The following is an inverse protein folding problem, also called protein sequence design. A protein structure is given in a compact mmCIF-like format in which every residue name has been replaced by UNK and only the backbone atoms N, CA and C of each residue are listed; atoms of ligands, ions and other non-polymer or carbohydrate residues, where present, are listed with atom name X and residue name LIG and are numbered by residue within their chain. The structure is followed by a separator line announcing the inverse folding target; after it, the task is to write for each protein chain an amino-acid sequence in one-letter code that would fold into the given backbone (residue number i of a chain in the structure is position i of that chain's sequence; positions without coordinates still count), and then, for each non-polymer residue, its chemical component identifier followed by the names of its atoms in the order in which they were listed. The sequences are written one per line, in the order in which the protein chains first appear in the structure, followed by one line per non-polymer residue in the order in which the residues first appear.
data_IF_630270612949
#
_entry.id   IF_630270612949
#
_cell.length_a   1.000
_cell.length_b   1.000
_cell.length_c   1.000
_cell.angle_alpha   90.00
_cell.angle_beta   90.00
_cell.angle_gamma   90.00
#
_symmetry.space_group_name_H-M   'P 1'
#
loop_
_entity.id
_entity.type
_entity.pdbx_description
1 polymer ?
#
# COMPACT_ATOMS: atom_id res chain seq x y z
N UNK A 1 -18.40 -5.71 -6.69
CA UNK A 1 -19.03 -4.81 -5.94
C UNK A 1 -17.67 -4.51 -5.03
N UNK A 2 -16.84 -4.01 -5.65
CA UNK A 2 -15.64 -4.53 -4.38
C UNK A 2 -15.04 -2.83 -4.01
N UNK A 3 -15.83 -2.86 -3.09
CA UNK A 3 -15.70 -1.96 -1.53
C UNK A 3 -14.76 -2.55 -0.51
N UNK A 4 -13.72 -1.78 -0.05
CA UNK A 4 -13.12 -2.41 0.33
C UNK A 4 -14.27 -1.76 1.91
N UNK A 5 -14.34 -2.69 2.49
CA UNK A 5 -15.72 -2.40 3.88
C UNK A 5 -15.16 -1.42 4.80
N UNK A 6 -14.21 -0.63 5.09
CA UNK A 6 -13.72 0.33 5.84
C UNK A 6 -13.81 1.55 5.91
N UNK A 7 -14.67 2.36 5.62
CA UNK A 7 -15.26 3.28 4.93
C UNK A 7 -16.61 4.01 5.90
N UNK A 8 -17.34 3.32 6.58
CA UNK A 8 -18.16 3.50 7.33
C UNK A 8 -18.03 3.67 8.87
N UNK A 9 -16.79 3.80 9.40
CA UNK A 9 -16.33 4.12 10.38
C UNK A 9 -14.83 4.79 10.99
N UNK A 10 -14.58 5.80 9.82
CA UNK A 10 -13.46 5.91 10.01
C UNK A 10 -14.04 7.62 10.29
N UNK A 11 -14.90 8.23 10.69
CA UNK A 11 -15.29 9.92 10.84
C UNK A 11 -15.09 10.04 12.18
N UNK A 12 -14.67 9.31 13.14
CA UNK A 12 -13.93 9.58 14.57
C UNK A 12 -12.68 8.93 14.86
N UNK A 13 -12.46 8.47 14.04
CA UNK A 13 -10.54 8.28 13.88
C UNK A 13 -9.54 9.62 13.68
N UNK A 14 -9.97 10.03 12.55
CA UNK A 14 -9.26 11.46 12.40
C UNK A 14 -9.26 12.92 12.94
N UNK A 15 -10.53 12.90 13.68
CA UNK A 15 -10.66 13.85 14.77
C UNK A 15 -9.56 13.84 16.29
N UNK A 16 -9.58 12.81 16.42
CA UNK A 16 -8.17 12.39 17.34
C UNK A 16 -6.70 12.73 16.94
N UNK A 17 -6.42 12.28 15.83
CA UNK A 17 -5.35 12.20 15.60
C UNK A 17 -4.64 13.26 15.43
N UNK A 18 -5.85 14.79 14.97
CA UNK A 18 -5.52 15.93 14.55
C UNK A 18 -5.11 17.29 15.58
N UNK A 19 -5.72 16.62 16.29
CA UNK A 19 -5.72 17.81 17.71
C UNK A 19 -4.50 17.17 18.72
N UNK A 20 -3.87 16.37 18.80
CA UNK A 20 -2.93 15.97 19.40
C UNK A 20 -0.97 16.33 18.86
N UNK A 21 -0.73 16.60 17.64
CA UNK A 21 0.79 16.52 17.35
C UNK A 21 0.90 17.89 16.58
N UNK A 22 0.65 19.07 17.08
CA UNK A 22 0.75 20.39 17.05
C UNK A 22 1.38 21.27 17.64
N UNK A 23 2.34 20.29 18.86
CA UNK A 23 3.10 20.90 19.35
C UNK A 23 4.35 20.27 20.28
N UNK A 24 5.18 20.51 19.57
CA UNK A 24 6.66 20.97 19.69
C UNK A 24 7.81 21.30 18.23
N UNK A 25 7.90 22.38 18.32
CA UNK A 25 9.57 22.76 16.82
C UNK A 25 10.34 22.52 17.02
N UNK A 26 11.31 22.27 16.76
CA UNK A 26 13.03 23.16 16.73
C UNK A 26 13.79 22.36 16.82
N UNK A 27 15.28 22.31 15.92
CA UNK A 27 15.80 22.57 15.28
C UNK A 27 17.36 22.28 15.09
N UNK A 28 18.05 21.74 14.04
CA UNK A 28 19.71 22.29 13.47
C UNK A 28 19.89 21.02 13.06
N UNK A 29 21.00 21.32 12.04
CA UNK A 29 21.26 20.89 10.61
C UNK A 29 22.65 21.26 10.81
N UNK A 30 23.34 19.93 10.35
CA UNK A 30 24.33 19.86 9.84
C UNK A 30 25.40 18.23 9.90
N UNK A 31 25.63 17.10 8.56
CA UNK A 31 26.60 17.29 7.39
C UNK A 31 27.93 16.77 8.52
N UNK A 32 28.32 15.66 8.10
CA UNK A 32 29.42 15.34 6.41
C UNK A 32 29.48 13.69 7.02
N UNK A 33 29.88 13.15 6.27
CA UNK A 33 30.68 13.47 4.78
C UNK A 33 30.38 12.24 3.51
N UNK A 34 30.87 12.40 2.41
CA UNK A 34 30.61 12.26 1.54
C UNK A 34 31.77 11.25 0.90
N UNK A 35 31.42 10.14 -0.38
CA UNK A 35 32.89 10.20 -1.10
C UNK A 35 32.07 9.44 -2.26
N UNK A 36 32.34 11.02 -3.33
CA UNK A 36 32.52 10.09 -5.43
C UNK A 36 31.18 9.10 -5.91
N UNK A 37 30.80 10.22 -6.47
CA UNK A 37 30.26 10.17 -8.04
C UNK A 37 29.98 11.76 -8.62
N UNK A 38 30.63 11.99 -9.40
CA UNK A 38 30.96 13.32 -9.86
C UNK A 38 30.19 12.88 -11.41
N UNK A 39 29.18 13.29 -11.87
CA UNK A 39 28.19 13.08 -13.15
C UNK A 39 26.81 13.76 -12.74
N UNK A 40 26.87 14.96 -13.53
CA UNK A 40 25.20 16.11 -13.68
C UNK A 40 24.10 14.77 -13.70
N UNK A 41 23.39 14.89 -12.10
CA UNK A 41 22.12 14.42 -11.96
C UNK A 41 21.29 15.23 -12.52
N UNK A 42 21.04 15.53 -13.84
CA UNK A 42 19.97 16.34 -14.00
C UNK A 42 18.80 15.15 -13.80
N UNK A 43 17.86 15.79 -12.85
CA UNK A 43 16.65 14.49 -13.19
C UNK A 43 15.88 14.74 -14.74
N UNK A 44 16.59 13.82 -14.65
CA UNK A 44 15.52 13.62 -16.90
C UNK A 44 14.21 13.10 -16.10
N UNK A 45 13.19 13.47 -17.40
CA UNK A 45 12.22 13.04 -17.30
C UNK A 45 12.04 11.36 -17.19
N UNK A 46 11.34 10.77 -16.51
CA UNK A 46 11.33 9.15 -16.71
C UNK A 46 10.44 8.79 -18.13
N UNK A 47 11.25 8.00 -18.55
CA UNK A 47 10.09 7.53 -19.79
C UNK A 47 9.52 6.00 -19.71
N UNK A 48 8.73 6.00 -20.36
CA UNK A 48 8.18 4.07 -20.16
C UNK A 48 9.43 3.17 -20.74
N UNK A 49 10.17 3.36 -21.50
CA UNK A 49 11.24 2.41 -21.59
C UNK A 49 12.51 2.29 -20.17
N UNK A 50 12.34 3.43 -19.15
CA UNK A 50 12.80 3.49 -18.16
C UNK A 50 12.67 2.53 -17.06
N UNK A 51 10.96 2.75 -17.02
CA UNK A 51 10.24 1.87 -15.84
C UNK A 51 9.91 -0.05 -16.63
N UNK A 52 9.85 0.02 -18.00
CA UNK A 52 10.60 -0.98 -18.78
C UNK A 52 11.21 -2.03 -18.07
N UNK A 53 12.51 -0.92 -18.67
CA UNK A 53 13.78 -1.53 -18.44
C UNK A 53 14.11 -2.29 -17.06
N UNK A 54 13.65 -1.30 -15.76
CA UNK A 54 13.53 -1.62 -14.12
C UNK A 54 12.75 -2.33 -14.16
N UNK A 55 11.42 -2.74 -14.84
CA UNK A 55 10.39 -3.83 -14.51
C UNK A 55 11.37 -5.08 -15.21
N UNK A 56 11.82 -4.84 -16.08
CA UNK A 56 12.43 -6.20 -16.58
C UNK A 56 13.57 -6.57 -16.08
N UNK A 57 14.68 -6.00 -15.04
CA UNK A 57 15.90 -6.14 -14.16
C UNK A 57 14.99 -7.18 -12.77
N UNK A 58 14.10 -6.41 -12.68
CA UNK A 58 13.55 -6.89 -11.26
C UNK A 58 12.24 -7.74 -11.58
N UNK A 59 12.32 -8.54 -12.40
CA UNK A 59 11.74 -9.79 -12.90
C UNK A 59 12.64 -10.75 -13.56
N UNK A 60 13.94 -10.60 -14.03
CA UNK A 60 15.14 -11.17 -13.88
C UNK A 60 15.57 -12.11 -12.90
N UNK A 61 15.74 -10.65 -11.97
CA UNK A 61 15.72 -11.29 -10.37
C UNK A 61 14.53 -12.16 -9.91
N UNK A 62 14.59 -13.80 -10.43
CA UNK A 62 13.17 -14.63 -10.07
C UNK A 62 13.12 -15.06 -8.50
N UNK A 63 13.04 -13.96 -7.74
CA UNK A 63 13.32 -14.66 -6.04
C UNK A 63 12.28 -13.53 -5.81
N UNK A 64 11.85 -12.17 -6.32
CA UNK A 64 11.14 -11.06 -5.50
C UNK A 64 10.22 -11.52 -6.32
N UNK A 65 9.09 -11.11 -5.35
CA UNK A 65 7.64 -10.66 -5.21
C UNK A 65 6.98 -9.71 -5.73
N UNK A 66 6.04 -9.63 -6.42
CA UNK A 66 5.63 -8.71 -6.84
C UNK A 66 4.91 -7.29 -5.92
N UNK A 67 4.54 -7.84 -4.69
CA UNK A 67 4.69 -6.78 -3.46
C UNK A 67 5.84 -6.59 -2.94
N UNK A 68 7.14 -7.19 -2.88
CA UNK A 68 8.35 -6.86 -2.71
C UNK A 68 8.43 -5.43 -3.77
N UNK A 69 8.62 -5.71 -4.56
CA UNK A 69 9.07 -5.15 -6.09
C UNK A 69 8.37 -3.62 -6.11
N UNK A 70 6.26 -3.84 -6.11
CA UNK A 70 5.75 -2.34 -5.34
C UNK A 70 6.11 -1.84 -4.60
N UNK A 71 6.72 -2.46 -3.46
CA UNK A 71 7.22 -1.65 -2.28
C UNK A 71 8.64 -1.04 -2.63
N UNK A 72 9.10 -1.44 -3.11
CA UNK A 72 10.49 -0.69 -3.83
C UNK A 72 10.58 0.31 -4.70
N UNK A 73 9.75 0.02 -5.83
CA UNK A 73 9.18 1.23 -6.66
C UNK A 73 8.34 2.51 -5.59
N UNK A 74 7.70 2.47 -4.59
CA UNK A 74 7.28 3.45 -3.85
C UNK A 74 8.08 4.02 -2.85
N UNK A 75 9.39 4.09 -2.76
CA UNK A 75 10.59 3.94 -1.63
C UNK A 75 11.62 4.35 -2.29
N UNK A 76 11.63 4.04 -3.80
CA UNK A 76 12.69 4.38 -4.65
C UNK A 76 13.18 6.34 -4.78
N UNK A 77 12.21 6.83 -4.76
CA UNK A 77 11.94 8.38 -4.42
C UNK A 77 10.65 8.97 -4.67
N UNK A 78 9.88 10.03 -4.60
CA UNK A 78 9.01 10.61 -4.81
C UNK A 78 8.27 10.73 -6.31
N UNK A 79 7.38 10.38 -6.40
CA UNK A 79 6.55 10.67 -7.94
C UNK A 79 6.28 11.87 -7.83
N UNK A 80 6.51 12.76 -8.96
CA UNK A 80 5.33 14.14 -9.17
C UNK A 80 4.34 13.89 -10.10
N UNK A 81 3.00 14.30 -9.53
CA UNK A 81 1.84 14.23 -10.27
C UNK A 81 1.79 13.60 -12.01
N UNK A 82 2.69 14.61 -12.77
CA UNK A 82 2.73 14.23 -14.16
C UNK A 82 3.42 12.14 -14.37
N UNK A 83 3.63 12.00 -13.17
CA UNK A 83 4.36 10.35 -13.25
C UNK A 83 3.23 9.41 -13.01
N UNK A 84 2.17 9.60 -12.25
CA UNK A 84 1.53 9.02 -11.72
C UNK A 84 0.65 8.13 -12.69
N UNK A 85 -0.03 8.64 -13.87
CA UNK A 85 -0.36 7.67 -14.97
C UNK A 85 0.57 6.38 -15.35
N UNK A 86 1.72 6.50 -15.26
CA UNK A 86 2.37 5.30 -15.72
C UNK A 86 3.23 4.95 -14.32
N UNK A 87 3.01 5.52 -13.26
CA UNK A 87 2.89 4.77 -11.81
C UNK A 87 2.37 3.83 -11.67
N UNK A 88 0.89 4.11 -11.58
CA UNK A 88 -0.36 3.26 -11.72
C UNK A 88 -0.36 2.49 -12.99
N UNK A 89 0.08 2.45 -14.27
CA UNK A 89 -0.68 1.64 -15.14
C UNK A 89 1.23 0.78 -14.90
N UNK A 90 1.82 0.87 -14.28
CA UNK A 90 3.29 -0.18 -13.59
C UNK A 90 2.40 -1.07 -13.02
N UNK A 91 2.21 -0.14 -11.51
CA UNK A 91 1.67 -1.23 -10.68
C UNK A 91 0.62 -2.74 -10.95
N UNK A 92 -0.26 -1.60 -12.37
CA UNK A 92 -1.24 -2.85 -12.81
C UNK A 92 -0.68 -3.71 -13.78
N UNK A 93 0.35 -3.76 -14.15
CA UNK A 93 1.56 -4.58 -15.41
C UNK A 93 2.27 -5.56 -14.80
N UNK A 94 2.31 -5.86 -13.09
CA UNK A 94 2.60 -6.56 -12.39
C UNK A 94 1.11 -8.20 -12.86
N UNK A 95 2.01 -9.13 -12.47
CA UNK A 95 0.55 -10.20 -11.96
C UNK A 95 0.17 -10.50 -11.64
N UNK A 96 -0.91 -10.74 -11.57
CA UNK A 96 -2.16 -11.03 -10.36
C UNK A 96 -2.17 -12.44 -10.21
N UNK A 97 -2.26 -12.63 -8.82
CA UNK A 97 -2.48 -14.11 -8.64
C UNK A 97 -4.04 -14.91 -9.48
N UNK A 98 -3.69 -15.99 -9.87
CA UNK A 98 -4.89 -16.69 -10.29
C UNK A 98 -6.31 -16.78 -9.11
N UNK A 99 -7.25 -17.18 -9.37
CA UNK A 99 -8.80 -17.65 -8.31
C UNK A 99 -8.53 -18.61 -8.13
N UNK A 100 -8.63 -18.48 -6.75
CA UNK A 100 -8.26 -19.74 -5.66
C UNK A 100 -9.89 -20.65 -5.52
N UNK A 101 -9.79 -21.02 -4.97
CA UNK A 101 -11.15 -21.60 -3.89
C UNK A 101 -11.66 -20.31 -3.36
N UNK A 102 -12.56 -20.19 -4.34
CA UNK A 102 -13.74 -18.62 -3.87
C UNK A 102 -14.69 -18.89 -2.79
N UNK A 103 -15.59 -20.07 -2.91
CA UNK A 103 -16.46 -20.41 -1.73
C UNK A 103 -15.79 -20.20 -0.52
N UNK A 104 -14.13 -21.06 -0.54
CA UNK A 104 -14.11 -21.29 0.32
C UNK A 104 -13.74 -19.81 1.50
N UNK A 105 -12.81 -19.04 0.35
CA UNK A 105 -12.54 -17.48 0.68
C UNK A 105 -13.75 -16.85 1.04
N UNK A 106 -14.70 -16.70 0.66
CA UNK A 106 -15.68 -16.14 0.98
C UNK A 106 -15.76 -16.07 2.20
N UNK A 107 -16.60 -17.61 2.60
CA UNK A 107 -17.00 -17.99 3.91
C UNK A 107 -15.72 -17.93 5.06
N UNK A 108 -14.45 -17.67 4.62
CA UNK A 108 -13.53 -17.19 5.63
C UNK A 108 -13.69 -15.50 5.90
N UNK A 109 -14.09 -14.78 4.91
CA UNK A 109 -13.62 -13.86 4.73
C UNK A 109 -15.23 -13.58 5.78
N UNK A 110 -16.43 -14.05 5.59
CA UNK A 110 -17.83 -13.65 5.77
C UNK A 110 -17.28 -13.71 7.94
N UNK A 111 -16.34 -14.79 7.87
CA UNK A 111 -16.11 -15.52 9.55
C UNK A 111 -15.18 -14.09 10.22
N UNK A 112 -14.20 -13.74 9.01
CA UNK A 112 -12.96 -12.80 9.99
C UNK A 112 -14.04 -11.50 9.89
N UNK A 113 -15.02 -10.80 8.79
CA UNK A 113 -15.30 -9.78 8.96
C UNK A 113 -16.65 -9.59 10.50
N UNK A 114 -16.95 -10.61 10.88
CA UNK A 114 -17.82 -10.74 12.07
C UNK A 114 -16.64 -10.74 13.24
N UNK A 115 -15.87 -11.55 13.51
CA UNK A 115 -14.73 -10.94 14.34
C UNK A 115 -14.38 -9.67 14.20
N UNK A 116 -13.86 -9.10 13.32
CA UNK A 116 -13.84 -7.88 13.15
C UNK A 116 -14.39 -6.86 13.96
N UNK A 117 -16.03 -7.43 13.54
CA UNK A 117 -17.23 -6.38 14.10
C UNK A 117 -17.19 -6.62 15.93
N UNK A 118 -16.78 -7.49 16.20
CA UNK A 118 -16.55 -7.61 17.44
C UNK A 118 -15.40 -7.94 18.05
N UNK A 119 -14.23 -6.94 17.51
CA UNK A 119 -13.33 -6.11 17.79
C UNK A 119 -12.19 -7.73 18.34
N UNK A 120 -12.62 -8.34 18.09
CA UNK A 120 -11.39 -9.40 17.81
C UNK A 120 -10.42 -9.69 16.77
N UNK A 121 -9.71 -8.75 17.04
CA UNK A 121 -8.87 -8.24 15.75
C UNK A 121 -7.43 -9.14 15.18
N UNK A 122 -7.62 -10.26 15.98
CA UNK A 122 -6.19 -11.15 16.18
C UNK A 122 -7.12 -12.36 15.66
N UNK A 123 -8.17 -12.76 15.85
CA UNK A 123 -8.76 -13.70 15.06
C UNK A 123 -9.48 -13.32 13.62
N UNK A 124 -9.91 -12.27 13.19
CA UNK A 124 -9.95 -11.33 11.98
C UNK A 124 -8.70 -11.42 11.04
N UNK A 125 -7.62 -11.74 11.74
CA UNK A 125 -6.50 -11.74 10.97
C UNK A 125 -6.01 -12.70 10.45
N UNK A 126 -6.19 -13.91 11.62
CA UNK A 126 -6.24 -15.35 11.00
C UNK A 126 -7.10 -15.86 10.43
N UNK A 127 -8.09 -15.25 9.94
CA UNK A 127 -9.37 -15.15 9.23
C UNK A 127 -9.16 -15.29 7.96
N UNK A 128 -8.46 -13.79 7.90
CA UNK A 128 -8.70 -13.16 6.62
C UNK A 128 -7.26 -13.91 5.71
N UNK A 129 -6.23 -13.89 6.53
CA UNK A 129 -5.25 -14.71 5.83
C UNK A 129 -5.64 -16.70 5.58
N UNK A 130 -6.29 -16.86 5.83
CA UNK A 130 -6.57 -17.92 5.81
C UNK A 130 -7.49 -18.12 4.19
N UNK A 131 -8.70 -16.85 4.11
CA UNK A 131 -9.32 -16.56 2.97
C UNK A 131 -8.16 -15.97 1.62
N UNK A 132 -7.49 -15.32 2.36
CA UNK A 132 -5.94 -14.89 1.25
C UNK A 132 -5.37 -16.10 0.52
N UNK A 133 -5.02 -17.33 1.69
CA UNK A 133 -4.62 -18.42 1.05
C UNK A 133 -5.71 -19.05 0.26
N UNK A 134 -6.66 -19.14 0.18
CA UNK A 134 -7.71 -19.78 -0.47
C UNK A 134 -8.31 -19.01 -1.45
N UNK A 135 -8.71 -17.65 -1.64
CA UNK A 135 -8.27 -16.85 -2.98
C UNK A 135 -7.53 -15.83 -2.75
N UNK A 136 -6.43 -15.72 -3.59
CA UNK A 136 -5.67 -14.68 -3.48
C UNK A 136 -5.93 -13.69 -4.14
N UNK A 137 -6.63 -13.32 -5.65
CA UNK A 137 -7.40 -13.02 -6.13
C UNK A 137 -8.27 -11.76 -5.79
N UNK A 138 -9.12 -12.22 -4.38
CA UNK A 138 -9.70 -11.06 -4.07
C UNK A 138 -9.77 -10.03 -3.38
N UNK A 139 -10.01 -9.03 -3.66
CA UNK A 139 -9.14 -7.53 -3.40
C UNK A 139 -9.88 -7.49 -1.71
N UNK A 140 -10.88 -7.88 -1.72
CA UNK A 140 -11.45 -7.36 -0.32
C UNK A 140 -11.20 -7.90 0.44
N UNK A 141 -10.23 -8.98 1.06
CA UNK A 141 -9.75 -10.10 1.91
C UNK A 141 -8.31 -9.11 1.92
N UNK A 142 -7.80 -9.16 1.39
CA UNK A 142 -6.55 -7.59 1.85
C UNK A 142 -6.92 -6.84 1.98
N UNK A 143 -7.64 -6.00 1.67
CA UNK A 143 -8.28 -4.95 2.36
C UNK A 143 -8.47 -5.02 4.22
N UNK A 144 -8.90 -5.95 4.49
CA UNK A 144 -9.84 -6.27 5.30
C UNK A 144 -8.34 -6.93 6.13
N UNK A 145 -7.37 -7.84 5.72
CA UNK A 145 -6.67 -8.28 6.47
C UNK A 145 -5.42 -6.87 6.86
N UNK A 146 -5.37 -5.97 5.98
CA UNK A 146 -4.48 -5.07 6.05
C UNK A 146 -5.19 -4.38 7.68
N UNK A 147 -6.69 -3.67 7.48
CA UNK A 147 -7.08 -2.86 8.08
C UNK A 147 -6.77 -3.48 9.19
N UNK A 148 -7.31 -4.84 9.58
CA UNK A 148 -7.43 -6.18 11.03
C UNK A 148 -5.69 -5.66 11.25
N UNK A 149 -4.61 -5.77 10.28
CA UNK A 149 -3.06 -6.16 11.11
C UNK A 149 -3.00 -5.17 11.49
N UNK A 150 -3.29 -3.35 10.89
CA UNK A 150 -3.11 -2.51 11.62
C UNK A 150 -3.75 -1.97 13.40
N UNK A 151 -5.00 -2.73 13.51
CA UNK A 151 -5.62 -2.68 14.53
C UNK A 151 -4.74 -3.69 15.51
N UNK A 152 -4.30 -4.71 14.95
CA UNK A 152 -3.13 -4.93 15.75
C UNK A 152 -1.91 -5.12 15.90
N UNK A 153 -1.83 -3.85 15.32
CA UNK A 153 -0.25 -3.67 15.13
C UNK A 153 0.58 -3.89 14.37
N UNK A 154 0.45 -5.03 13.81
CA UNK A 154 1.33 -6.05 12.63
C UNK A 154 1.90 -4.74 11.39
N UNK A 155 2.29 -4.07 11.65
CA UNK A 155 2.26 -2.96 10.18
C UNK A 155 2.88 -3.60 9.59
N UNK A 156 3.80 -4.72 9.46
CA UNK A 156 4.70 -5.35 8.04
C UNK A 156 3.24 -6.23 7.19
N UNK A 157 2.91 -6.55 7.81
CA UNK A 157 1.23 -7.77 7.51
C UNK A 157 0.49 -6.62 6.71
N UNK A 158 -0.06 -5.35 7.50
CA UNK A 158 -0.82 -4.31 7.23
C UNK A 158 -0.18 -3.97 5.81
N UNK A 159 1.38 -3.27 5.37
CA UNK A 159 1.67 -3.08 4.52
C UNK A 159 1.63 -3.88 3.37
N UNK A 160 2.10 -5.26 3.53
CA UNK A 160 1.96 -6.06 2.69
C UNK A 160 0.88 -6.69 1.78
N UNK A 161 -0.36 -6.59 3.02
CA UNK A 161 -1.59 -6.78 2.38
C UNK A 161 -2.19 -5.66 1.88
N UNK A 162 -2.18 -4.44 1.75
CA UNK A 162 -2.11 -3.35 1.65
C UNK A 162 -2.01 -3.04 -0.19
N UNK A 163 -0.48 -3.67 -0.26
CA UNK A 163 0.26 -3.28 -1.54
C UNK A 163 -0.43 -4.36 -2.21
N UNK A 164 -0.29 -5.81 -1.83
CA UNK A 164 -1.49 -6.45 -2.69
C UNK A 164 -2.53 -6.22 -3.13
N UNK A 165 -3.73 -5.72 -2.19
CA UNK A 165 -5.20 -4.96 -2.95
C UNK A 165 -4.54 -3.65 -3.56
N UNK A 166 -3.08 -3.05 -4.00
CA UNK A 166 -3.30 -2.50 -4.66
C UNK A 166 -2.90 -2.57 -5.77
N UNK A 167 -1.75 -4.19 -5.77
CA UNK A 167 -1.68 -5.00 -7.18
C UNK A 167 -2.91 -5.25 -8.48
N UNK A 168 -4.26 -5.36 -7.42
CA UNK A 168 -5.56 -6.19 -7.83
C UNK A 168 -6.03 -5.00 -8.17
N UNK A 169 -6.00 -3.81 -7.62
CA UNK A 169 -6.94 -2.84 -8.23
C UNK A 169 -6.19 -1.20 -7.92
N UNK A 170 -5.21 -0.73 -8.88
CA UNK A 170 -4.35 0.33 -8.47
C UNK A 170 -4.96 1.40 -8.50
N UNK A 171 -6.02 1.43 -9.43
CA UNK A 171 -7.39 2.96 -9.19
C UNK A 171 -7.86 3.23 -7.98
N UNK A 172 -8.12 2.50 -7.42
CA UNK A 172 -9.16 2.76 -5.86
C UNK A 172 -8.15 3.20 -5.34
N UNK A 173 -9.01 4.77 -4.93
CA UNK A 173 -8.69 5.69 -3.85
C UNK A 173 -8.78 4.73 -2.65
N UNK A 174 -9.48 3.79 -2.03
CA UNK A 174 -9.49 3.25 -0.58
C UNK A 174 -8.44 2.67 -0.26
N UNK A 175 -7.83 1.75 -1.61
CA UNK A 175 -6.27 0.93 -1.25
C UNK A 175 -5.26 2.13 -0.76
N UNK A 176 -5.57 3.42 -2.05
CA UNK A 176 -4.49 3.98 -1.40
C UNK A 176 -4.15 4.78 -0.47
N UNK A 177 -5.83 4.77 0.38
CA UNK A 177 -5.51 5.33 1.93
C UNK A 177 -4.82 4.03 3.12
N UNK A 178 -5.32 2.83 2.85
CA UNK A 178 -4.87 2.01 3.10
C UNK A 178 -3.25 1.81 3.33
N UNK A 179 -2.69 2.15 2.22
CA UNK A 179 -1.19 1.79 1.74
C UNK A 179 -0.79 3.35 2.09
N UNK A 180 -1.23 4.19 2.51
CA UNK A 180 -0.84 5.41 2.91
C UNK A 180 -0.55 5.44 4.73
N UNK A 181 -1.76 4.72 5.29
CA UNK A 181 -1.92 4.81 6.51
C UNK A 181 -0.79 3.42 7.10
N UNK A 182 -0.76 2.09 6.23
CA UNK A 182 0.01 1.16 6.87
C UNK A 182 1.54 1.59 6.24
N UNK A 183 1.88 2.03 5.41
CA UNK A 183 3.51 2.44 5.47
C UNK A 183 3.76 3.59 6.33
N UNK A 184 2.32 4.62 6.51
CA UNK A 184 2.99 5.66 7.86
C UNK A 184 3.09 4.85 9.17
N UNK A 185 2.50 3.34 9.70
CA UNK A 185 2.23 2.84 10.64
C UNK A 185 4.06 1.88 10.77
N UNK A 186 4.20 1.45 9.45
CA UNK A 186 5.79 0.29 9.24
C UNK A 186 6.66 1.72 8.63
N UNK A 187 6.90 2.48 9.55
CA UNK A 187 7.79 3.71 9.48
C UNK A 187 8.53 3.62 8.24
N UNK A 188 7.64 3.59 6.88
CA UNK A 188 7.84 4.05 5.65
C UNK A 188 7.37 5.09 5.20
N UNK A 189 8.28 6.27 5.39
CA UNK A 189 7.96 7.83 4.68
C UNK A 189 8.13 8.30 3.20
N UNK A 190 8.51 7.54 2.69
CA UNK A 190 8.73 7.58 0.81
C UNK A 190 7.20 6.87 0.37
N UNK A 191 7.33 5.99 0.91
CA UNK A 191 5.37 5.22 0.44
C UNK A 191 4.70 6.14 1.04
N UNK A 192 4.69 6.58 2.21
CA UNK A 192 3.64 7.22 2.73
C UNK A 192 3.48 8.57 1.96
N UNK A 193 4.44 9.17 1.85
CA UNK A 193 4.22 10.15 1.06
C UNK A 193 3.97 10.20 -0.76
N UNK A 194 4.80 8.84 -1.48
CA UNK A 194 3.95 9.05 -2.57
C UNK A 194 2.32 8.43 -2.77
N UNK A 195 1.80 7.67 -1.69
CA UNK A 195 0.47 7.64 -1.54
C UNK A 195 -0.24 8.85 -1.46
N UNK A 196 0.27 9.38 -0.48
CA UNK A 196 -0.40 11.08 -0.36
C UNK A 196 0.05 11.83 -1.74
N UNK A 197 0.46 12.00 -1.85
CA UNK A 197 0.60 12.23 -3.78
C UNK A 197 -0.52 11.90 -4.79
N UNK A 198 -0.23 10.18 -4.76
CA UNK A 198 -1.54 9.78 -5.46
C UNK A 198 -3.29 10.24 -5.18
N UNK A 199 -3.24 10.00 -3.87
CA UNK A 199 -4.68 10.77 -3.03
C UNK A 199 -5.20 12.13 -3.37
N UNK A 200 -4.06 12.51 -3.46
CA UNK A 200 -4.32 14.36 -3.79
C UNK A 200 -4.84 14.10 -5.42
N UNK A 201 -4.11 13.15 -5.95
CA UNK A 201 -3.93 13.50 -7.69
C UNK A 201 -5.55 12.85 -8.20
N UNK A 202 -5.95 12.16 -6.90
CA UNK A 202 -7.16 11.34 -7.28
C UNK A 202 -8.44 12.28 -6.84
N UNK A 203 -9.79 12.66 -7.76
CA UNK A 203 -11.08 13.07 -6.87
C UNK A 203 -11.45 12.54 -6.03
N UNK A 204 -12.24 13.16 -5.16
CA UNK A 204 -12.86 12.22 -4.58
C UNK A 204 -14.22 11.64 -5.59
N UNK A 205 -14.40 10.59 -5.05
CA UNK A 205 -15.50 10.28 -5.92
C UNK A 205 -16.46 10.44 -5.36
N UNK A 206 -17.72 11.00 -5.68
CA UNK A 206 -19.50 11.80 -5.59
C UNK A 206 -19.96 10.98 -4.93
#
# INVERSE_FOLDING_TARGET
MDKCFFISSLKDLALKIMLNNKLSQSLLVSVSLLILFSSSLQAQPITKDMLEEQHKRIQEASSVTPITSVLEILNQRLYKPSELKELLALIQSFPRPGIGQAQMAEQLNAYGINAFNQKDYSLAVKLFQRAAKANPAETSIWCNLAASSLETKDYATAQSSALQALILHPYKRDIWKLVQQACAQNNNDTCRQNAEIVLKAMTPSE
#
